data_IF_669738379997
#
_entry.id   IF_669738379997
#
_cell.length_a   1.000
_cell.length_b   1.000
_cell.length_c   1.000
_cell.angle_alpha   90.00
_cell.angle_beta   90.00
_cell.angle_gamma   90.00
#
_symmetry.space_group_name_H-M   'P 1'
#
loop_
_entity.id
_entity.type
_entity.pdbx_description
1 polymer ?
#
# COMPACT_ATOMS: atom_id res chain seq x y z
N UNK A 1 -43.43 22.80 22.64
CA UNK A 1 -43.78 23.47 20.82
C UNK A 1 -42.06 23.85 20.48
N UNK A 2 -41.93 23.45 19.07
CA UNK A 2 -40.43 23.99 18.71
C UNK A 2 -41.13 25.51 18.24
N UNK A 3 -40.16 26.19 18.30
CA UNK A 3 -39.85 27.77 17.81
C UNK A 3 -38.13 27.58 17.07
N UNK A 4 -38.80 27.46 15.75
CA UNK A 4 -37.51 27.30 14.76
C UNK A 4 -37.01 28.82 14.40
N UNK A 5 -35.51 28.79 14.24
CA UNK A 5 -34.69 30.00 13.78
C UNK A 5 -34.22 29.66 12.99
N UNK A 6 -34.37 30.01 11.63
CA UNK A 6 -33.28 29.53 10.74
C UNK A 6 -32.57 31.02 10.44
N UNK A 7 -30.98 30.12 10.40
CA UNK A 7 -29.75 30.66 10.04
C UNK A 7 -29.68 30.28 8.15
N UNK A 8 -29.62 31.62 7.93
CA UNK A 8 -29.03 31.14 6.15
C UNK A 8 -27.50 30.67 6.28
N UNK A 9 -27.37 29.62 5.00
CA UNK A 9 -26.62 29.33 4.26
C UNK A 9 -25.76 30.46 3.91
N UNK A 10 -24.69 31.13 4.23
CA UNK A 10 -23.87 31.79 3.37
C UNK A 10 -22.62 30.91 2.72
N UNK A 11 -22.81 31.03 1.54
CA UNK A 11 -21.70 30.14 0.25
C UNK A 11 -20.79 30.69 1.06
N UNK A 12 -19.68 29.70 1.68
CA UNK A 12 -18.07 30.41 1.85
C UNK A 12 -17.35 29.34 0.69
N UNK A 13 -17.04 29.75 0.08
CA UNK A 13 -15.87 28.83 -1.03
C UNK A 13 -14.75 28.26 -0.44
N UNK A 14 -15.18 26.82 -0.48
CA UNK A 14 -14.22 25.68 0.28
C UNK A 14 -12.58 26.14 0.04
N UNK A 15 -12.14 27.29 1.02
CA UNK A 15 -10.52 27.29 1.50
C UNK A 15 -10.05 26.02 1.47
N UNK A 16 -8.63 25.89 1.11
CA UNK A 16 -7.29 25.13 1.02
C UNK A 16 -7.89 23.87 2.08
N UNK A 17 -7.87 24.82 3.78
CA UNK A 17 -8.27 23.61 4.59
C UNK A 17 -9.23 22.46 4.91
N UNK A 18 -10.56 23.01 3.89
CA UNK A 18 -11.60 21.94 3.71
C UNK A 18 -10.82 20.99 2.96
N UNK A 19 -10.15 21.03 1.61
CA UNK A 19 -9.54 20.03 0.20
C UNK A 19 -8.10 19.31 1.30
N UNK A 20 -7.55 19.66 2.58
CA UNK A 20 -6.43 19.25 3.13
C UNK A 20 -7.55 18.23 4.12
N UNK A 21 -8.40 18.48 4.71
CA UNK A 21 -9.02 17.72 5.97
C UNK A 21 -9.41 16.44 4.72
N UNK A 22 -10.13 16.50 3.87
CA UNK A 22 -10.41 15.38 2.74
C UNK A 22 -9.81 14.48 2.12
N UNK A 23 -8.43 15.06 1.61
CA UNK A 23 -7.28 14.43 1.44
C UNK A 23 -6.96 13.34 2.64
N UNK A 24 -7.01 13.89 3.69
CA UNK A 24 -6.33 13.52 4.93
C UNK A 24 -7.30 12.39 5.08
N UNK A 25 -9.05 12.59 5.22
CA UNK A 25 -9.55 11.39 5.46
C UNK A 25 -9.63 10.56 4.98
N UNK A 26 -9.34 10.25 3.37
CA UNK A 26 -8.92 8.96 2.41
C UNK A 26 -7.58 8.25 2.98
N UNK A 27 -6.51 9.05 3.28
CA UNK A 27 -5.36 8.45 3.32
C UNK A 27 -5.29 8.41 4.86
N UNK A 28 -6.45 8.10 5.74
CA UNK A 28 -6.75 7.69 6.93
C UNK A 28 -5.80 8.80 7.79
N UNK A 29 -5.48 9.53 7.59
CA UNK A 29 -4.71 11.17 8.39
C UNK A 29 -5.61 11.85 9.27
N UNK A 30 -4.66 12.46 10.39
CA UNK A 30 -5.80 13.30 10.68
C UNK A 30 -6.49 14.94 10.05
N UNK A 31 -7.70 15.41 10.19
CA UNK A 31 -8.04 16.05 9.32
C UNK A 31 -7.83 17.35 9.83
N UNK A 32 -6.58 18.12 10.10
CA UNK A 32 -5.78 19.25 10.98
C UNK A 32 -6.11 20.09 9.99
N UNK A 33 -6.21 20.16 9.11
CA UNK A 33 -6.29 21.24 8.35
C UNK A 33 -4.72 21.96 7.57
N UNK A 34 -3.68 21.69 8.07
CA UNK A 34 -2.88 21.56 8.01
C UNK A 34 -1.63 20.97 7.31
N UNK A 35 -0.94 20.74 6.17
CA UNK A 35 0.02 20.22 5.97
C UNK A 35 1.14 19.42 6.71
N UNK A 36 1.02 18.48 7.70
CA UNK A 36 2.30 17.90 8.18
C UNK A 36 3.47 17.23 7.31
N UNK A 37 4.68 17.06 7.52
CA UNK A 37 5.85 16.44 7.11
C UNK A 37 5.42 15.16 5.99
N UNK A 38 4.47 14.32 7.11
CA UNK A 38 4.38 12.96 6.78
C UNK A 38 3.09 13.11 5.57
N UNK A 39 1.93 13.86 6.05
CA UNK A 39 1.07 14.18 4.98
C UNK A 39 1.75 14.76 3.29
N UNK A 40 2.62 15.47 3.42
CA UNK A 40 3.48 15.65 2.35
C UNK A 40 4.49 14.54 1.88
N UNK A 41 5.07 14.12 2.47
CA UNK A 41 5.36 12.50 2.17
C UNK A 41 4.84 11.75 1.60
N UNK A 42 2.98 10.95 1.69
CA UNK A 42 2.26 10.47 1.00
C UNK A 42 1.25 11.41 0.33
N UNK A 43 1.72 12.73 -0.47
CA UNK A 43 1.23 13.59 -1.49
C UNK A 43 2.14 13.40 -2.15
N UNK A 44 3.51 13.15 -2.59
CA UNK A 44 4.24 12.86 -3.10
C UNK A 44 4.33 11.07 -3.52
N UNK A 45 3.76 10.37 -3.24
CA UNK A 45 3.61 8.92 -3.62
C UNK A 45 2.95 9.03 -4.94
N UNK A 46 3.65 8.34 -6.17
CA UNK A 46 2.67 8.48 -7.34
C UNK A 46 1.39 7.47 -7.47
N UNK A 47 0.42 8.22 -7.99
CA UNK A 47 -0.74 7.85 -8.09
C UNK A 47 -1.74 8.31 -8.96
N UNK A 48 -2.94 7.87 -8.85
CA UNK A 48 -4.08 8.32 -9.58
C UNK A 48 -4.15 9.97 -9.67
N UNK A 49 -5.02 10.19 -10.62
CA UNK A 49 -5.51 11.49 -10.50
C UNK A 49 -6.91 11.98 -10.19
N UNK A 50 -7.54 10.84 -10.22
CA UNK A 50 -8.86 10.70 -9.75
C UNK A 50 -8.75 11.05 -8.29
N UNK A 51 -10.05 11.84 -8.07
CA UNK A 51 -10.37 12.59 -6.37
C UNK A 51 -10.97 10.90 -5.64
N UNK A 52 -9.91 10.91 -4.80
CA UNK A 52 -10.74 9.79 -3.85
C UNK A 52 -12.39 9.73 -3.26
N UNK A 53 -12.00 11.29 -2.36
CA UNK A 53 -13.74 11.78 -2.24
C UNK A 53 -14.03 12.48 -3.07
N UNK A 54 -15.04 12.02 -4.52
CA UNK A 54 -15.73 13.19 -5.07
C UNK A 54 -17.01 13.05 -4.75
N UNK A 55 -18.51 13.44 -4.13
CA UNK A 55 -19.22 13.17 -4.23
C UNK A 55 -20.09 13.51 -5.50
N UNK A 56 -19.71 12.65 -6.19
CA UNK A 56 -20.93 12.10 -7.54
C UNK A 56 -22.49 12.68 -6.87
N UNK A 57 -22.54 13.39 -5.96
CA UNK A 57 -24.15 13.70 -5.22
C UNK A 57 -24.98 14.54 -6.70
N UNK A 58 -24.13 14.84 -7.88
CA UNK A 58 -25.59 15.20 -8.94
C UNK A 58 -25.86 13.86 -9.74
N UNK A 59 -25.71 12.73 -9.34
CA UNK A 59 -25.80 11.44 -10.51
C UNK A 59 -26.44 10.17 -9.74
N UNK A 60 -27.87 9.84 -9.11
CA UNK A 60 -27.98 8.68 -8.63
C UNK A 60 -27.45 7.22 -10.12
N UNK A 61 -26.41 6.73 -9.79
CA UNK A 61 -26.88 5.15 -10.40
C UNK A 61 -25.36 4.87 -10.76
N UNK A 62 -24.14 3.77 -10.27
CA UNK A 62 -23.50 2.77 -10.72
C UNK A 62 -23.42 3.30 -12.55
N UNK A 63 -22.18 4.08 -12.44
CA UNK A 63 -21.93 4.39 -13.98
C UNK A 63 -21.54 3.53 -14.63
N UNK A 64 -22.31 3.08 -15.64
CA UNK A 64 -21.94 1.90 -16.63
C UNK A 64 -22.26 2.09 -17.96
N UNK A 65 -21.30 1.24 -18.66
CA UNK A 65 -21.85 1.12 -20.25
C UNK A 65 -23.02 0.73 -20.45
N UNK A 66 -23.93 1.25 -21.35
CA UNK A 66 -25.16 -0.23 -21.51
C UNK A 66 -24.95 -1.25 -22.74
N UNK A 67 -23.60 -0.90 -22.95
CA UNK A 67 -23.46 -2.63 -23.88
C UNK A 67 -22.10 -2.97 -23.38
N UNK A 68 -22.15 -4.03 -23.41
CA UNK A 68 -21.46 -4.88 -23.20
C UNK A 68 -19.78 -5.36 -24.16
N UNK A 69 -20.30 -4.61 -25.49
CA UNK A 69 -19.42 -4.54 -26.32
C UNK A 69 -18.96 -2.73 -26.30
N UNK A 70 -17.58 -2.77 -25.45
CA UNK A 70 -16.96 -1.24 -25.40
C UNK A 70 -16.20 -1.31 -27.08
N UNK A 71 -15.92 -0.31 -26.91
CA UNK A 71 -14.85 0.51 -28.32
C UNK A 71 -13.87 1.35 -27.76
N UNK A 72 -12.64 1.11 -27.84
CA UNK A 72 -11.30 1.93 -27.66
C UNK A 72 -10.69 2.35 -28.74
N UNK A 73 -10.01 3.81 -28.88
CA UNK A 73 -8.75 4.48 -30.06
C UNK A 73 -7.59 4.79 -28.97
N UNK A 74 -6.47 4.58 -29.21
CA UNK A 74 -5.21 5.16 -29.09
C UNK A 74 -5.07 6.44 -30.03
N UNK A 75 -5.12 7.18 -29.43
CA UNK A 75 -4.67 8.79 -30.06
C UNK A 75 -3.49 8.94 -30.74
N UNK A 76 -2.36 8.90 -29.56
CA UNK A 76 -0.95 8.97 -30.12
C UNK A 76 -0.31 8.47 -28.98
N UNK A 77 0.94 8.07 -28.51
CA UNK A 77 1.86 6.71 -28.33
C UNK A 77 2.97 7.81 -27.19
N UNK A 78 3.45 7.53 -26.38
CA UNK A 78 4.62 7.36 -26.08
C UNK A 78 5.76 7.30 -26.44
N UNK A 79 6.78 8.31 -26.69
CA UNK A 79 7.95 7.88 -27.17
C UNK A 79 9.10 6.87 -26.44
N UNK A 80 8.42 6.57 -25.44
CA UNK A 80 9.63 5.78 -24.23
C UNK A 80 9.66 4.28 -24.72
N UNK A 81 8.43 3.88 -25.11
CA UNK A 81 8.15 2.02 -25.90
C UNK A 81 7.59 2.76 -27.00
N UNK A 82 8.20 1.31 -27.59
CA UNK A 82 7.76 0.62 -29.36
C UNK A 82 6.05 0.72 -29.32
N UNK A 83 5.21 1.31 -30.25
CA UNK A 83 3.97 1.39 -30.27
C UNK A 83 2.92 0.27 -30.30
N UNK A 84 3.87 -1.22 -30.74
CA UNK A 84 3.35 -2.32 -30.28
C UNK A 84 3.15 -2.78 -29.16
N UNK A 85 3.82 -1.94 -28.32
CA UNK A 85 4.28 -2.61 -26.88
C UNK A 85 3.27 -1.37 -25.75
N UNK A 86 3.09 -0.29 -26.60
CA UNK A 86 1.98 0.12 -25.92
C UNK A 86 0.42 -0.62 -26.25
N UNK A 87 0.21 -0.57 -27.75
CA UNK A 87 -0.37 -1.51 -27.92
C UNK A 87 -1.13 -2.97 -27.20
N UNK A 88 0.10 -3.47 -26.82
CA UNK A 88 -0.17 -4.95 -26.24
C UNK A 88 -0.47 -4.37 -24.68
N UNK A 89 0.14 -3.61 -23.55
CA UNK A 89 -0.31 -2.59 -22.55
C UNK A 89 -1.65 -2.68 -22.13
N UNK A 90 -2.13 -1.84 -23.31
CA UNK A 90 -3.37 -1.24 -22.93
C UNK A 90 -4.68 -2.69 -23.74
N UNK A 91 -4.02 -3.31 -24.35
CA UNK A 91 -5.01 -4.53 -24.36
C UNK A 91 -4.87 -5.58 -23.87
N UNK A 92 -3.78 -6.00 -22.89
CA UNK A 92 -3.56 -6.48 -21.64
C UNK A 92 -4.53 -5.88 -20.28
N UNK A 93 -4.42 -4.78 -20.68
CA UNK A 93 -5.16 -4.30 -19.47
C UNK A 93 -6.73 -4.21 -19.56
N UNK A 94 -7.55 -4.06 -20.82
CA UNK A 94 -8.41 -4.10 -21.46
C UNK A 94 -9.06 -5.87 -20.81
N UNK A 95 -8.11 -6.87 -21.17
CA UNK A 95 -8.26 -8.06 -21.00
C UNK A 95 -9.04 -8.36 -19.67
N UNK A 96 -7.61 -7.74 -18.46
CA UNK A 96 -7.99 -8.04 -17.36
C UNK A 96 -9.51 -8.21 -16.53
N UNK A 97 -9.99 -6.73 -17.52
CA UNK A 97 -11.30 -6.35 -17.13
C UNK A 97 -12.61 -7.68 -17.90
N UNK A 98 -12.36 -7.88 -19.11
CA UNK A 98 -12.80 -8.97 -19.97
C UNK A 98 -12.99 -10.28 -19.75
N UNK A 99 -11.86 -11.06 -18.54
CA UNK A 99 -11.38 -12.18 -18.32
C UNK A 99 -12.61 -12.51 -17.11
N UNK A 100 -12.98 -11.21 -16.54
CA UNK A 100 -14.00 -11.30 -15.50
C UNK A 100 -15.70 -11.05 -15.31
N UNK A 101 -15.80 -10.43 -16.40
CA UNK A 101 -16.95 -10.10 -16.94
C UNK A 101 -17.23 -9.87 -18.63
N UNK A 102 -18.47 -10.00 -18.67
CA UNK A 102 -18.69 -10.28 -20.11
C UNK A 102 -18.44 -8.92 -21.19
N UNK A 103 -17.83 -8.66 -20.35
CA UNK A 103 -17.76 -6.96 -21.31
C UNK A 103 -16.17 -7.53 -22.77
N UNK A 104 -16.43 -7.37 -23.86
CA UNK A 104 -15.68 -7.14 -25.07
C UNK A 104 -15.42 -6.36 -25.53
N UNK A 105 -14.10 -5.42 -25.65
CA UNK A 105 -13.43 -4.28 -26.56
C UNK A 105 -13.05 -4.28 -27.65
N UNK A 106 -13.57 -3.64 -28.05
CA UNK A 106 -12.70 -3.30 -29.63
C UNK A 106 -12.05 -2.29 -30.12
N UNK A 107 -11.06 -2.34 -30.67
CA UNK A 107 -10.09 -1.44 -31.26
C UNK A 107 -11.14 -0.75 -32.27
N UNK A 108 -10.98 0.31 -32.40
CA UNK A 108 -11.02 1.23 -33.68
C UNK A 108 -9.88 1.78 -34.07
N UNK A 109 -9.89 2.15 -35.40
CA UNK A 109 -8.51 3.22 -36.25
C UNK A 109 -9.07 4.11 -36.53
N UNK A 110 -10.35 4.92 -36.79
CA UNK A 110 -10.86 5.89 -37.30
C UNK A 110 -12.15 6.41 -36.32
N UNK A 111 -12.45 7.70 -36.60
CA UNK A 111 -13.68 7.88 -35.60
C UNK A 111 -13.39 8.17 -34.01
N UNK A 112 -14.57 8.41 -33.32
CA UNK A 112 -14.72 7.98 -31.69
C UNK A 112 -15.24 7.12 -31.17
N UNK A 113 -14.62 6.40 -30.50
CA UNK A 113 -14.77 5.60 -29.80
C UNK A 113 -15.13 5.75 -28.28
N UNK A 114 -15.70 4.67 -27.25
CA UNK A 114 -16.48 4.53 -26.04
C UNK A 114 -14.95 5.37 -25.05
N UNK A 115 -13.77 4.65 -25.44
CA UNK A 115 -12.61 5.00 -24.35
C UNK A 115 -11.83 6.09 -25.26
N UNK A 116 -11.68 7.10 -25.56
CA UNK A 116 -10.15 7.46 -26.08
C UNK A 116 -9.30 7.66 -25.24
N UNK A 117 -7.92 6.84 -25.62
CA UNK A 117 -6.72 7.11 -25.18
C UNK A 117 -5.55 7.52 -25.34
N UNK A 118 -5.21 8.43 -24.61
CA UNK A 118 -3.84 9.78 -25.01
C UNK A 118 -3.04 9.98 -23.89
N UNK A 119 -1.66 10.04 -24.01
CA UNK A 119 -0.73 10.72 -23.54
C UNK A 119 -0.28 11.90 -23.63
N UNK A 120 -0.54 12.90 -22.44
CA UNK A 120 -0.23 14.23 -22.67
C UNK A 120 0.63 14.78 -21.34
N UNK A 121 1.10 15.78 -21.68
CA UNK A 121 1.77 16.71 -20.32
C UNK A 121 0.99 17.79 -19.69
N UNK A 122 1.04 18.07 -18.69
CA UNK A 122 0.42 19.15 -17.77
C UNK A 122 -0.78 19.73 -18.43
N UNK A 123 -1.12 20.67 -18.94
CA UNK A 123 -2.35 21.03 -19.37
C UNK A 123 -2.40 20.40 -20.97
N UNK A 124 -3.73 19.12 -20.80
CA UNK A 124 -4.00 18.70 -21.98
C UNK A 124 -5.28 18.75 -22.76
N UNK A 125 -6.00 20.07 -22.11
CA UNK A 125 -7.33 20.23 -23.05
C UNK A 125 -8.70 19.57 -22.33
N UNK A 126 -8.59 18.56 -21.11
CA UNK A 126 -9.51 18.46 -20.66
C UNK A 126 -9.97 19.49 -18.79
N UNK A 127 -9.22 20.56 -18.82
CA UNK A 127 -9.19 20.71 -16.99
C UNK A 127 -8.59 20.58 -16.29
N UNK A 128 -8.08 19.12 -16.44
CA UNK A 128 -7.18 18.56 -15.34
C UNK A 128 -6.09 18.18 -15.74
N UNK A 129 -4.86 19.65 -15.45
CA UNK A 129 -3.78 19.08 -15.93
C UNK A 129 -2.57 17.96 -14.85
N UNK A 130 -1.38 17.71 -15.27
CA UNK A 130 -0.78 16.85 -14.92
C UNK A 130 0.47 17.97 -14.30
N UNK A 131 1.02 17.21 -13.25
CA UNK A 131 2.13 17.80 -12.19
C UNK A 131 3.42 17.99 -12.95
N UNK A 132 3.64 17.25 -13.71
CA UNK A 132 4.87 16.52 -14.64
C UNK A 132 5.33 15.34 -14.04
N UNK A 133 7.06 15.18 -13.96
CA UNK A 133 7.67 13.81 -13.09
C UNK A 133 7.43 13.31 -12.11
N UNK A 134 6.34 12.39 -11.76
CA UNK A 134 5.93 11.96 -10.66
C UNK A 134 4.98 12.61 -10.14
N UNK A 135 4.49 11.88 -8.96
CA UNK A 135 2.86 12.58 -8.56
C UNK A 135 1.71 11.57 -9.29
N UNK A 136 1.12 12.43 -10.17
CA UNK A 136 -0.21 11.92 -11.16
C UNK A 136 0.43 11.54 -12.20
N UNK A 137 0.33 10.11 -12.03
CA UNK A 137 0.95 8.77 -13.37
C UNK A 137 -0.19 9.41 -14.34
N UNK A 138 -1.90 9.41 -14.07
CA UNK A 138 -2.86 9.04 -15.69
C UNK A 138 -4.10 9.26 -14.67
N UNK A 139 -5.07 9.97 -15.40
CA UNK A 139 -6.58 9.65 -14.87
C UNK A 139 -7.61 9.24 -16.06
N UNK A 140 -8.68 9.10 -15.30
CA UNK A 140 -9.19 8.88 -16.40
C UNK A 140 -11.44 8.91 -16.19
N UNK A 141 -12.25 9.74 -16.73
CA UNK A 141 -13.09 9.44 -16.72
C UNK A 141 -14.49 8.41 -16.47
N UNK A 142 -15.12 8.48 -15.73
CA UNK A 142 -16.37 7.29 -15.80
C UNK A 142 -17.39 7.16 -17.01
N UNK A 143 -17.60 6.48 -16.86
CA UNK A 143 -19.01 5.80 -18.14
C UNK A 143 -19.44 6.91 -18.65
N UNK A 144 -19.62 7.44 -19.87
CA UNK A 144 -20.79 8.98 -20.09
C UNK A 144 -20.18 9.24 -22.09
N UNK A 145 -21.15 10.49 -22.07
CA UNK A 145 -21.04 11.03 -23.52
C UNK A 145 -19.49 12.13 -23.43
N UNK A 146 -19.18 11.98 -24.84
CA UNK A 146 -17.55 13.20 -24.75
C UNK A 146 -16.71 12.62 -24.39
N UNK A 147 -16.07 12.96 -23.17
CA UNK A 147 -15.32 12.78 -22.81
C UNK A 147 -15.00 11.59 -21.76
N UNK A 148 -16.85 11.28 -21.54
CA UNK A 148 -16.69 10.05 -20.18
C UNK A 148 -16.20 8.44 -21.22
N UNK A 149 -15.35 8.23 -20.11
CA UNK A 149 -14.51 6.81 -20.37
C UNK A 149 -13.18 7.61 -21.16
N UNK A 150 -13.01 8.69 -21.30
CA UNK A 150 -11.47 8.57 -21.83
C UNK A 150 -10.58 8.78 -20.73
N UNK A 151 -9.24 8.19 -21.13
CA UNK A 151 -8.21 8.05 -20.23
C UNK A 151 -7.37 8.41 -20.74
N UNK A 152 -6.34 9.24 -19.79
CA UNK A 152 -5.18 10.18 -19.83
C UNK A 152 -4.07 9.36 -19.24
N UNK A 153 -2.69 9.61 -19.81
CA UNK A 153 -1.38 9.03 -19.37
C UNK A 153 -0.60 10.87 -19.37
N UNK A 154 0.25 10.60 -18.29
CA UNK A 154 1.21 11.64 -17.95
C UNK A 154 1.89 11.48 -18.94
N UNK A 155 2.45 12.29 -19.84
CA UNK A 155 3.81 11.86 -20.50
C UNK A 155 5.11 12.29 -20.22
N UNK A 156 4.84 13.14 -19.31
CA UNK A 156 6.35 13.68 -18.18
C UNK A 156 6.69 12.76 -17.46
N UNK A 157 5.99 11.04 -17.57
CA UNK A 157 6.67 9.89 -17.12
C UNK A 157 7.07 8.99 -17.76
N UNK A 158 8.32 8.24 -17.00
CA UNK A 158 9.08 7.37 -17.62
C UNK A 158 8.34 6.18 -17.91
N UNK A 159 7.74 5.83 -18.82
CA UNK A 159 6.55 4.89 -19.12
C UNK A 159 7.90 3.39 -19.31
N UNK A 160 7.52 1.98 -18.51
CA UNK A 160 7.74 1.09 -18.83
C UNK A 160 7.42 0.21 -19.15
N UNK A 161 7.69 -1.51 -19.21
CA UNK A 161 7.10 -2.97 -19.26
C UNK A 161 7.48 -3.71 -18.02
N UNK A 162 8.39 -3.09 -17.25
CA UNK A 162 8.76 -3.96 -15.97
C UNK A 162 9.08 -2.97 -15.24
N UNK A 163 9.84 -3.20 -13.89
CA UNK A 163 9.67 -2.65 -12.70
C UNK A 163 10.51 -1.35 -12.46
N UNK A 164 11.08 -1.12 -13.72
CA UNK A 164 12.07 0.07 -13.83
C UNK A 164 11.27 1.59 -13.46
N UNK A 165 10.58 1.80 -13.84
CA UNK A 165 9.93 3.02 -13.33
C UNK A 165 8.45 2.60 -13.08
N UNK A 166 7.43 3.19 -14.16
CA UNK A 166 5.93 3.10 -13.89
C UNK A 166 5.46 2.11 -15.06
N UNK A 167 4.57 0.90 -14.59
CA UNK A 167 4.51 0.46 -15.85
C UNK A 167 3.26 0.70 -16.62
N UNK A 168 3.29 0.85 -17.82
CA UNK A 168 2.02 0.92 -18.60
C UNK A 168 1.04 0.03 -18.62
N UNK A 169 1.05 -1.17 -17.93
CA UNK A 169 -0.22 -2.37 -17.79
C UNK A 169 -0.79 -2.10 -16.77
N UNK A 170 0.13 -2.01 -15.98
CA UNK A 170 -0.25 -1.72 -14.14
C UNK A 170 -1.50 -0.55 -14.11
N UNK A 171 -1.16 0.55 -14.44
CA UNK A 171 -1.60 1.89 -14.40
C UNK A 171 -2.60 1.50 -15.88
N UNK A 172 -2.62 1.59 -16.67
CA UNK A 172 -3.76 1.48 -17.47
C UNK A 172 -4.81 0.27 -17.23
N UNK A 173 -4.66 -0.79 -16.72
CA UNK A 173 -5.22 -1.60 -15.99
C UNK A 173 -6.67 -0.43 -15.17
N UNK A 174 -5.78 -0.29 -13.97
CA UNK A 174 -6.23 0.71 -13.27
C UNK A 174 -7.61 1.92 -13.82
N UNK A 175 -6.34 2.95 -14.21
CA UNK A 175 -7.63 3.90 -15.11
C UNK A 175 -8.84 3.22 -15.87
N UNK A 176 -8.09 2.24 -16.39
CA UNK A 176 -9.29 1.47 -17.61
C UNK A 176 -10.79 1.14 -16.53
N UNK A 177 -10.50 0.37 -15.59
CA UNK A 177 -11.38 0.82 -14.37
C UNK A 177 -12.27 1.49 -13.98
N UNK A 178 -11.70 2.78 -13.98
CA UNK A 178 -12.33 4.20 -14.06
C UNK A 178 -13.29 4.52 -15.34
N UNK A 179 -12.58 4.38 -16.42
CA UNK A 179 -13.62 4.31 -17.70
C UNK A 179 -14.16 3.21 -17.59
N UNK A 180 -14.65 1.79 -17.36
CA UNK A 180 -15.89 1.25 -16.72
C UNK A 180 -16.67 1.34 -16.00
N UNK A 181 -16.47 2.36 -15.06
CA UNK A 181 -17.09 2.71 -14.16
C UNK A 181 -16.87 2.71 -12.37
N UNK A 182 -15.74 1.92 -11.98
CA UNK A 182 -15.30 1.92 -10.57
C UNK A 182 -14.42 3.05 -10.01
N UNK A 183 -14.79 3.03 -8.81
CA UNK A 183 -14.19 4.36 -8.09
C UNK A 183 -13.33 3.39 -7.28
N UNK A 184 -11.67 4.43 -6.72
CA UNK A 184 -11.26 4.37 -5.70
C UNK A 184 -11.41 3.30 -4.93
N UNK A 185 -10.83 2.20 -4.47
CA UNK A 185 -10.92 1.28 -3.53
C UNK A 185 -10.16 1.71 -2.23
N UNK A 186 -10.69 1.56 -0.97
CA UNK A 186 -10.38 1.49 0.39
C UNK A 186 -9.03 0.03 0.68
N UNK A 187 -9.02 -0.82 -0.23
CA UNK A 187 -8.40 -1.79 0.18
C UNK A 187 -7.03 -1.82 -0.83
N UNK A 188 -6.26 -1.52 0.11
CA UNK A 188 -4.52 -1.15 -0.57
C UNK A 188 -3.97 -2.70 -1.29
N UNK A 189 -4.83 -3.67 -1.42
CA UNK A 189 -4.39 -5.13 -2.07
C UNK A 189 -5.14 -4.13 -3.49
N UNK A 190 -6.37 -4.01 -3.77
CA UNK A 190 -6.94 -3.96 -4.84
C UNK A 190 -5.97 -3.17 -6.33
N UNK A 191 -6.52 -3.89 -7.55
CA UNK A 191 -5.89 -2.86 -8.40
C UNK A 191 -6.15 -1.26 -8.41
N UNK A 192 -7.80 -0.73 -8.22
CA UNK A 192 -8.30 -0.03 -8.00
C UNK A 192 -7.70 1.11 -6.63
N UNK A 193 -6.58 0.67 -5.70
CA UNK A 193 -5.99 1.60 -4.48
C UNK A 193 -5.61 2.72 -5.34
N UNK A 194 -5.64 3.87 -4.90
CA UNK A 194 -5.08 4.92 -5.54
C UNK A 194 -3.86 5.56 -5.64
N UNK A 195 -3.06 4.55 -5.11
CA UNK A 195 -1.60 4.61 -4.90
C UNK A 195 -0.56 3.45 -5.76
N UNK A 196 0.41 3.90 -6.38
CA UNK A 196 0.60 3.09 -7.81
C UNK A 196 1.27 1.81 -6.64
N UNK A 197 1.58 1.01 -6.85
CA UNK A 197 2.39 -0.46 -7.02
C UNK A 197 2.52 -1.23 -7.60
N UNK A 198 3.92 -1.99 -8.35
CA UNK A 198 3.82 -2.92 -9.10
C UNK A 198 4.13 -4.26 -8.89
N UNK A 199 3.22 -5.08 -9.42
CA UNK A 199 3.13 -6.27 -9.15
C UNK A 199 3.15 -7.28 -10.41
N UNK A 200 3.53 -8.43 -10.28
CA UNK A 200 3.87 -9.38 -11.04
C UNK A 200 2.46 -10.14 -11.36
N UNK A 201 2.32 -11.24 -12.43
CA UNK A 201 0.40 -12.29 -12.29
C UNK A 201 -0.38 -11.19 -12.59
N UNK A 202 -1.22 -11.86 -12.63
CA UNK A 202 -3.12 -11.19 -12.74
C UNK A 202 -2.98 -10.09 -11.16
N UNK A 203 -3.65 -9.52 -12.11
CA UNK A 203 -3.52 -7.64 -11.11
C UNK A 203 -4.76 -7.69 -10.31
N UNK A 204 -5.86 -8.15 -10.43
CA UNK A 204 -6.85 -7.76 -10.07
C UNK A 204 -7.17 -8.93 -8.25
N UNK A 205 -7.10 -8.60 -7.28
CA UNK A 205 -7.85 -8.29 -6.17
C UNK A 205 -8.86 -8.56 -6.35
N UNK A 206 -9.90 -9.74 -4.86
CA UNK A 206 -11.33 -9.97 -4.70
C UNK A 206 -12.00 -8.35 -4.96
N UNK A 207 -11.99 -7.90 -4.15
CA UNK A 207 -12.32 -6.26 -4.06
C UNK A 207 -12.61 -5.90 -5.55
N UNK A 208 -11.67 -6.00 -6.51
CA UNK A 208 -11.84 -5.59 -7.71
C UNK A 208 -12.83 -6.13 -8.54
N UNK A 209 -12.55 -7.23 -8.36
CA UNK A 209 -13.73 -8.46 -9.35
C UNK A 209 -14.76 -8.38 -8.77
N UNK A 210 -15.38 -8.55 -7.19
CA UNK A 210 -16.68 -8.21 -7.16
C UNK A 210 -17.61 -6.48 -7.46
N UNK A 211 -16.97 -5.58 -7.57
CA UNK A 211 -16.52 -4.44 -7.65
C UNK A 211 -17.30 -4.46 -9.17
N UNK A 212 -16.39 -4.91 -10.02
CA UNK A 212 -16.53 -4.41 -11.66
C UNK A 212 -17.76 -5.70 -11.95
N UNK A 213 -18.36 -6.96 -11.31
CA UNK A 213 -18.84 -7.74 -11.65
C UNK A 213 -20.48 -7.67 -11.02
N UNK A 214 -20.35 -6.26 -10.17
CA UNK A 214 -21.67 -6.05 -9.65
C UNK A 214 -22.00 -4.76 -10.59
N UNK A 215 -21.30 -4.19 -11.58
CA UNK A 215 -21.71 -3.59 -12.49
C UNK A 215 -22.09 -4.46 -14.05
N UNK A 216 -21.34 -5.07 -14.14
CA UNK A 216 -21.82 -6.09 -15.28
C UNK A 216 -21.84 -7.53 -15.37
N UNK A 217 -21.89 -7.77 -14.51
CA UNK A 217 -22.19 -9.35 -14.08
C UNK A 217 -20.79 -10.24 -14.31
N UNK A 218 -20.96 -11.51 -13.72
CA UNK A 218 -20.04 -12.44 -14.00
C UNK A 218 -19.53 -12.81 -15.69
N UNK A 219 -18.39 -12.77 -16.29
CA UNK A 219 -17.91 -13.27 -17.21
C UNK A 219 -18.61 -15.23 -17.47
N UNK A 220 -19.43 -15.31 -18.33
CA UNK A 220 -20.05 -16.55 -18.80
C UNK A 220 -19.26 -17.94 -19.02
N UNK A 221 -17.87 -17.41 -19.71
CA UNK A 221 -17.31 -17.99 -19.56
C UNK A 221 -15.81 -18.45 -18.62
N UNK A 222 -15.74 -17.62 -17.31
CA UNK A 222 -14.90 -17.92 -16.67
C UNK A 222 -13.54 -18.41 -17.14
N UNK A 223 -12.38 -17.62 -16.97
CA UNK A 223 -10.92 -18.05 -17.26
C UNK A 223 -10.61 -18.83 -15.60
N UNK A 224 -9.86 -19.77 -15.58
CA UNK A 224 -9.23 -19.88 -13.97
C UNK A 224 -8.01 -18.72 -14.04
N UNK A 225 -8.70 -17.71 -13.15
CA UNK A 225 -7.30 -16.80 -12.82
C UNK A 225 -7.38 -17.04 -11.48
N UNK A 226 -6.24 -16.65 -10.87
CA UNK A 226 -5.80 -16.43 -9.42
C UNK A 226 -5.59 -15.23 -8.69
N UNK A 227 -6.67 -14.25 -8.25
CA UNK A 227 -6.97 -13.37 -7.98
C UNK A 227 -5.76 -12.74 -6.78
N UNK A 228 -5.18 -11.70 -6.52
CA UNK A 228 -4.71 -10.97 -5.56
C UNK A 228 -5.33 -11.08 -4.27
N UNK A 229 -4.44 -11.55 -3.20
CA UNK A 229 -5.26 -11.70 -1.75
C UNK A 229 -5.82 -10.37 -1.68
N UNK A 230 -6.70 -9.37 -0.94
CA UNK A 230 -7.06 -8.40 -0.10
C UNK A 230 -5.99 -8.40 0.80
N UNK A 231 -6.26 -6.83 1.12
CA UNK A 231 -5.64 -6.67 2.31
C UNK A 231 -5.73 -7.39 3.64
N UNK A 232 -4.84 -8.24 4.46
CA UNK A 232 -5.38 -8.33 5.44
C UNK A 232 -6.60 -7.05 6.86
N UNK A 233 -7.47 -7.56 6.85
CA UNK A 233 -8.39 -7.13 7.94
C UNK A 233 -8.18 -6.79 9.65
N UNK A 234 -7.87 -5.76 9.91
CA UNK A 234 -7.28 -5.70 10.99
C UNK A 234 -8.38 -5.76 12.36
N UNK A 235 -9.59 -6.42 12.09
CA UNK A 235 -10.36 -7.12 12.95
C UNK A 235 -10.98 -8.43 12.85
N UNK A 236 -10.00 -9.48 12.10
CA UNK A 236 -9.90 -10.76 12.06
C UNK A 236 -9.52 -11.17 13.38
N UNK A 237 -9.84 -11.69 14.31
CA UNK A 237 -9.89 -12.26 15.10
C UNK A 237 -8.95 -13.43 15.20
N UNK A 238 -8.36 -13.80 14.07
CA UNK A 238 -7.51 -15.12 13.85
C UNK A 238 -6.35 -14.19 13.21
N UNK A 239 -6.06 -12.64 13.21
CA UNK A 239 -5.20 -12.38 12.72
C UNK A 239 -3.67 -12.45 13.57
N UNK A 240 -3.03 -12.39 12.78
CA UNK A 240 -1.18 -12.99 13.40
C UNK A 240 -0.59 -11.99 12.17
N UNK A 241 0.52 -11.25 13.03
CA UNK A 241 1.51 -10.67 12.31
C UNK A 241 2.60 -11.00 12.29
N UNK A 242 3.57 -10.64 10.95
CA UNK A 242 4.85 -11.53 10.50
C UNK A 242 6.15 -10.56 11.36
N UNK A 243 5.99 -9.27 11.64
CA UNK A 243 6.74 -8.26 12.55
C UNK A 243 6.11 -6.82 12.75
N UNK A 244 6.87 -6.88 14.03
CA UNK A 244 6.37 -5.41 14.29
C UNK A 244 7.36 -4.15 14.79
N UNK A 245 7.77 -3.37 14.49
CA UNK A 245 8.79 -2.28 14.49
C UNK A 245 7.97 -0.77 14.88
N UNK A 246 9.21 -0.05 15.53
CA UNK A 246 9.33 1.25 15.54
C UNK A 246 10.14 2.00 14.00
N UNK A 247 9.30 2.85 13.83
CA UNK A 247 10.13 4.25 12.72
C UNK A 247 9.82 5.54 13.58
N UNK A 248 11.07 6.14 13.69
CA UNK A 248 10.42 7.61 14.10
C UNK A 248 9.80 8.38 15.00
N UNK A 249 9.15 6.97 15.94
CA UNK A 249 7.93 7.02 16.93
C UNK A 249 6.64 6.82 16.25
N UNK A 250 6.56 6.24 15.20
CA UNK A 250 5.12 5.41 14.39
C UNK A 250 5.51 4.31 14.88
N UNK A 251 4.46 3.26 14.94
CA UNK A 251 4.24 1.67 15.13
C UNK A 251 4.12 1.00 13.80
N UNK A 252 5.02 -0.07 13.10
CA UNK A 252 4.94 -0.01 11.86
C UNK A 252 4.36 -2.13 11.99
N UNK A 253 3.46 -2.28 11.75
CA UNK A 253 2.90 -3.90 11.82
C UNK A 253 3.47 -4.51 10.31
N UNK A 254 3.83 -5.70 10.27
CA UNK A 254 3.89 -6.05 8.67
C UNK A 254 3.26 -7.72 8.89
N UNK A 255 2.29 -7.16 7.74
CA UNK A 255 1.80 -9.29 7.41
C UNK A 255 2.04 -9.03 6.15
N UNK A 256 2.39 -10.29 5.86
CA UNK A 256 2.16 -10.82 4.63
C UNK A 256 2.95 -9.41 3.46
N UNK A 257 2.53 -9.06 2.29
CA UNK A 257 2.83 -7.98 1.60
C UNK A 257 2.65 -6.73 2.01
N UNK A 258 1.64 -6.25 3.34
CA UNK A 258 1.48 -5.10 3.76
C UNK A 258 1.82 -4.88 5.12
N UNK A 259 1.71 -3.93 5.56
CA UNK A 259 1.72 -3.31 6.83
C UNK A 259 0.66 -1.98 7.39
N UNK A 260 0.92 -2.11 8.11
CA UNK A 260 0.29 -1.27 9.03
C UNK A 260 1.36 -0.21 9.86
N UNK A 261 0.72 1.08 9.35
CA UNK A 261 1.66 2.67 10.18
C UNK A 261 0.58 3.37 10.92
N UNK A 262 1.08 2.70 12.41
CA UNK A 262 -0.03 3.59 13.46
C UNK A 262 0.70 4.75 14.32
N UNK A 263 0.25 6.07 13.31
CA UNK A 263 0.68 7.13 14.22
C UNK A 263 -0.08 7.62 15.27
N UNK A 264 0.69 7.96 16.27
CA UNK A 264 0.40 8.51 17.30
C UNK A 264 -1.11 9.78 17.28
N UNK A 265 -0.92 10.28 16.28
CA UNK A 265 -1.97 11.27 16.36
C UNK A 265 -3.41 10.76 15.55
N UNK A 266 -3.25 9.98 14.66
CA UNK A 266 -4.09 9.66 13.64
C UNK A 266 -5.05 8.31 14.48
N UNK A 267 -6.35 8.27 14.22
CA UNK A 267 -6.87 7.13 14.63
C UNK A 267 -7.26 6.05 14.16
N UNK A 268 -6.61 6.18 12.92
CA UNK A 268 -7.18 5.18 12.41
C UNK A 268 -5.60 4.40 11.53
N UNK A 269 -5.59 3.42 11.51
CA UNK A 269 -3.78 2.82 10.71
C UNK A 269 -4.28 2.59 9.15
N UNK A 270 -3.16 3.41 8.83
CA UNK A 270 -3.30 3.13 7.40
C UNK A 270 -2.42 1.78 7.45
N UNK A 271 -3.30 1.34 6.52
CA UNK A 271 -2.40 -0.13 5.34
C UNK A 271 -2.21 0.26 4.10
N UNK A 272 -1.23 -0.10 3.99
CA UNK A 272 -0.25 0.06 2.42
C UNK A 272 0.41 -1.41 2.50
N UNK A 273 0.88 -1.48 0.85
CA UNK A 273 1.74 -2.44 0.09
C UNK A 273 2.98 -2.30 0.87
N UNK A 274 4.19 -3.04 1.13
CA UNK A 274 5.56 -2.94 1.64
C UNK A 274 6.25 -2.28 0.30
N UNK A 275 5.78 -2.69 -0.70
CA UNK A 275 6.38 -2.77 -1.91
C UNK A 275 6.40 -1.30 -3.03
N UNK A 276 4.84 -0.88 -1.98
CA UNK A 276 4.79 0.82 -2.30
C UNK A 276 5.74 1.91 -1.47
N UNK A 277 6.05 1.45 -0.48
CA UNK A 277 6.94 2.19 0.58
C UNK A 277 8.52 1.77 0.34
N UNK A 278 8.93 0.65 0.24
CA UNK A 278 9.95 0.07 0.27
C UNK A 278 10.77 -0.91 -0.77
N UNK A 279 10.47 -0.41 -2.30
CA UNK A 279 10.93 -1.62 -3.36
C UNK A 279 11.87 -2.23 -3.54
N UNK A 280 12.93 -2.06 -2.46
CA UNK A 280 13.99 -2.98 -2.28
C UNK A 280 13.79 -3.74 -1.38
N UNK A 281 12.93 -3.74 -0.84
CA UNK A 281 12.93 -4.83 0.85
C UNK A 281 12.13 -6.16 -0.11
N UNK A 282 12.09 -7.40 0.50
CA UNK A 282 11.30 -8.33 0.39
C UNK A 282 9.91 -7.77 0.22
N UNK A 283 8.87 -8.74 -0.47
CA UNK A 283 7.40 -8.64 -0.22
C UNK A 283 7.17 -9.38 1.01
N UNK A 284 7.35 -9.94 2.17
CA UNK A 284 7.42 -10.64 3.36
C UNK A 284 9.00 -10.20 4.34
N UNK A 285 7.74 -9.64 5.52
CA UNK A 285 9.26 -9.30 6.36
C UNK A 285 9.13 -10.46 7.72
N UNK A 286 10.19 -11.12 8.07
CA UNK A 286 10.14 -12.07 9.17
C UNK A 286 10.31 -11.52 10.98
N UNK A 287 11.10 -10.59 10.39
CA UNK A 287 11.39 -9.73 11.73
C UNK A 287 11.98 -8.37 11.66
N UNK A 288 11.61 -7.39 12.58
CA UNK A 288 12.24 -5.93 12.28
C UNK A 288 12.36 -5.12 13.46
N UNK A 289 13.65 -4.56 13.78
CA UNK A 289 13.66 -3.48 14.86
C UNK A 289 14.16 -2.40 14.02
N UNK A 290 13.91 -1.29 14.91
CA UNK A 290 14.49 -0.12 14.95
C UNK A 290 15.77 -0.21 15.92
N UNK A 291 17.03 0.75 15.51
CA UNK A 291 17.82 1.33 16.32
C UNK A 291 18.05 2.91 16.47
N UNK A 292 17.36 3.37 17.18
CA UNK A 292 17.01 5.49 16.98
C UNK A 292 18.51 5.69 17.32
N UNK A 293 19.21 5.62 17.70
CA UNK A 293 20.71 5.85 18.30
C UNK A 293 21.31 5.78 16.56
N UNK A 294 21.41 4.68 16.12
CA UNK A 294 21.64 5.13 14.86
C UNK A 294 20.84 5.42 13.61
N UNK A 295 20.04 5.99 13.81
CA UNK A 295 18.31 6.18 13.26
C UNK A 295 18.49 5.03 11.58
N UNK A 296 18.62 4.00 12.25
CA UNK A 296 18.27 2.44 11.27
C UNK A 296 17.04 1.68 11.87
N UNK A 297 16.35 1.37 10.88
CA UNK A 297 15.69 0.03 10.73
C UNK A 297 16.13 -1.04 9.86
N UNK A 298 16.51 -1.87 10.93
CA UNK A 298 16.72 -3.45 10.39
C UNK A 298 15.83 -4.65 10.11
N UNK A 299 15.77 -4.81 8.79
CA UNK A 299 14.46 -5.60 8.31
C UNK A 299 15.30 -7.05 7.98
N UNK A 300 14.58 -8.09 8.64
CA UNK A 300 15.12 -9.52 8.38
C UNK A 300 13.88 -10.54 7.13
N UNK A 301 14.67 -10.70 6.55
CA UNK A 301 13.92 -12.03 5.85
C UNK A 301 14.95 -13.00 5.10
N UNK A 302 14.72 -14.15 5.54
CA UNK A 302 14.78 -15.51 5.56
C UNK A 302 16.34 -15.61 5.88
N UNK A 303 17.72 -15.80 5.26
CA UNK A 303 18.65 -15.61 5.48
C UNK A 303 19.81 -13.86 5.55
N UNK A 304 18.98 -13.14 5.30
CA UNK A 304 19.31 -11.52 4.79
C UNK A 304 18.54 -10.72 5.83
N UNK A 305 18.97 -9.31 5.53
CA UNK A 305 18.77 -8.47 7.06
C UNK A 305 19.08 -7.03 5.48
N UNK A 306 18.59 -6.30 5.33
CA UNK A 306 18.66 -4.81 5.14
C UNK A 306 18.65 -3.84 5.63
N UNK A 307 18.86 -2.55 5.81
CA UNK A 307 19.17 -1.57 7.03
C UNK A 307 18.09 -0.08 5.89
N UNK A 308 17.09 0.39 6.88
CA UNK A 308 17.27 1.33 6.23
C UNK A 308 17.16 2.67 6.98
N UNK A 309 17.30 3.65 6.77
CA UNK A 309 16.94 5.07 6.99
C UNK A 309 15.90 5.74 6.56
N UNK A 310 14.96 5.89 7.12
CA UNK A 310 13.49 6.20 6.79
C UNK A 310 13.11 5.47 5.49
N UNK A 311 13.30 5.66 4.49
CA UNK A 311 12.77 4.83 2.77
C UNK A 311 13.87 4.53 2.35
N UNK A 312 14.98 4.81 2.80
CA UNK A 312 15.68 4.82 1.70
C UNK A 312 16.80 3.61 2.45
N UNK A 313 17.24 2.59 1.22
CA UNK A 313 18.16 1.20 1.56
C UNK A 313 19.52 2.02 1.70
N UNK A 314 20.40 1.46 2.89
CA UNK A 314 21.31 1.88 3.57
C UNK A 314 23.12 0.80 2.33
N UNK A 315 23.71 1.85 1.62
CA UNK A 315 24.74 1.18 1.09
C UNK A 315 25.22 -0.01 1.55
N UNK A 316 25.58 -1.10 0.87
CA UNK A 316 26.03 -2.66 1.16
C UNK A 316 24.74 -3.34 1.68
N UNK A 317 23.72 -3.51 1.56
CA UNK A 317 22.94 -4.34 2.41
C UNK A 317 21.68 -4.91 0.74
N UNK A 318 21.58 -5.42 0.77
CA UNK A 318 21.46 -6.39 2.16
C UNK A 318 22.17 -7.19 2.76
N UNK A 319 22.87 -7.61 3.80
CA UNK A 319 23.79 -8.72 3.81
C UNK A 319 22.99 -9.80 4.70
N UNK A 320 24.08 -11.03 5.32
CA UNK A 320 23.65 -12.19 5.35
C UNK A 320 23.49 -12.14 7.26
N UNK A 321 22.52 -12.55 7.58
CA UNK A 321 22.24 -13.09 9.23
C UNK A 321 23.11 -13.50 9.89
N UNK A 322 24.33 -14.42 9.61
CA UNK A 322 25.91 -14.69 9.89
C UNK A 322 26.78 -14.08 9.68
N UNK A 323 26.26 -12.47 9.41
CA UNK A 323 27.55 -11.66 9.80
C UNK A 323 27.06 -10.96 11.35
N UNK A 324 25.91 -10.84 11.76
CA UNK A 324 25.57 -10.43 13.12
C UNK A 324 26.37 -11.69 14.14
N UNK A 325 27.11 -12.87 13.43
CA UNK A 325 27.55 -13.42 14.41
C UNK A 325 26.61 -14.70 14.67
N UNK A 326 25.57 -14.53 14.23
CA UNK A 326 24.66 -15.98 14.11
C UNK A 326 25.56 -16.95 13.42
N UNK A 327 24.54 -18.43 13.98
CA UNK A 327 25.37 -19.45 13.40
C UNK A 327 25.25 -19.79 12.00
N UNK A 328 25.70 -20.35 10.80
CA UNK A 328 24.59 -20.58 9.39
C UNK A 328 23.68 -21.66 9.42
N UNK A 329 23.34 -22.45 10.68
CA UNK A 329 22.01 -23.57 10.79
C UNK A 329 21.40 -22.30 10.70
N UNK A 330 21.39 -21.38 11.22
CA UNK A 330 20.09 -20.23 11.59
C UNK A 330 19.40 -19.85 10.15
N UNK A 331 18.08 -20.39 9.38
CA UNK A 331 17.59 -19.73 8.37
C UNK A 331 17.08 -17.94 8.11
N UNK A 332 16.37 -18.02 9.44
CA UNK A 332 15.47 -17.08 10.05
C UNK A 332 15.83 -16.45 10.76
N UNK A 333 15.22 -15.40 11.13
CA UNK A 333 14.82 -14.95 12.55
C UNK A 333 13.31 -14.62 12.57
N UNK A 334 13.13 -14.96 13.71
CA UNK A 334 11.36 -14.95 13.88
C UNK A 334 11.03 -13.55 14.24
N UNK A 335 11.73 -12.76 15.49
CA UNK A 335 11.43 -11.77 16.24
C UNK A 335 12.85 -10.92 16.39
N UNK A 336 12.81 -9.75 16.24
CA UNK A 336 14.09 -8.91 16.61
C UNK A 336 13.44 -7.57 17.80
N UNK A 337 13.91 -7.09 18.55
CA UNK A 337 13.95 -6.03 18.98
C UNK A 337 15.13 -5.55 19.63
N UNK A 338 14.86 -4.28 20.05
CA UNK A 338 16.14 -3.25 20.66
C UNK A 338 15.97 -2.76 21.88
N UNK A 339 16.72 -2.88 22.89
CA UNK A 339 16.40 -2.51 24.38
C UNK A 339 16.93 -0.88 24.04
N UNK A 340 16.69 -0.21 24.15
CA UNK A 340 16.94 1.35 24.66
C UNK A 340 17.84 1.43 25.76
N UNK A 341 17.58 0.67 27.00
CA UNK A 341 18.05 0.65 28.50
C UNK A 341 18.91 0.21 28.51
N UNK A 342 19.32 -0.82 27.58
CA UNK A 342 20.57 -1.70 27.36
C UNK A 342 21.73 -1.16 26.26
N UNK A 343 20.98 -0.82 25.83
CA UNK A 343 21.84 -0.89 23.93
C UNK A 343 21.65 -2.29 23.39
N UNK A 344 20.83 -3.01 23.67
CA UNK A 344 21.43 -4.65 23.22
C UNK A 344 19.50 -4.75 22.20
N UNK A 345 20.40 -5.79 21.22
CA UNK A 345 19.28 -5.98 20.52
C UNK A 345 18.95 -7.49 20.62
N UNK A 346 17.74 -8.19 20.84
CA UNK A 346 17.74 -9.52 21.26
C UNK A 346 17.15 -10.23 19.29
N UNK A 347 17.70 -11.35 19.38
CA UNK A 347 16.81 -11.82 18.38
C UNK A 347 16.40 -13.06 18.66
N UNK A 348 15.20 -13.51 18.58
CA UNK A 348 13.99 -14.82 18.57
C UNK A 348 14.33 -15.86 17.54
N UNK A 349 14.75 -17.10 17.54
CA UNK A 349 15.13 -18.35 16.81
C UNK A 349 14.54 -19.89 17.33
N UNK A 350 13.40 -19.61 16.63
CA UNK A 350 12.76 -21.19 16.85
C UNK A 350 12.60 -20.91 18.53
N UNK A 351 12.97 -22.06 19.13
CA UNK A 351 12.95 -21.96 20.82
C UNK A 351 13.93 -21.31 21.55
N UNK A 352 14.85 -20.73 20.90
CA UNK A 352 15.96 -20.02 21.52
C UNK A 352 16.38 -18.03 21.42
N UNK A 353 16.71 -17.68 21.53
CA UNK A 353 16.58 -16.07 21.41
C UNK A 353 18.75 -15.73 21.71
N UNK A 354 19.61 -14.99 21.06
CA UNK A 354 20.73 -14.09 21.48
C UNK A 354 20.21 -12.63 21.45
N UNK A 355 21.62 -12.89 22.75
CA UNK A 355 21.47 -10.66 22.90
C UNK A 355 23.07 -10.68 22.04
N UNK A 356 22.71 -9.33 21.45
CA UNK A 356 23.73 -8.33 20.21
C UNK A 356 23.85 -7.53 21.01
N UNK A 357 25.09 -7.06 21.32
CA UNK A 357 25.82 -5.93 21.75
C UNK A 357 26.21 -4.35 20.23
N UNK A 358 25.34 -3.65 20.37
CA UNK A 358 25.21 -3.17 19.45
C UNK A 358 26.82 -2.08 19.33
N UNK A 359 26.78 -1.94 20.37
CA UNK A 359 28.22 -0.66 20.77
C UNK A 359 29.52 -1.59 20.43
N UNK A 360 29.54 -2.88 20.65
CA UNK A 360 30.75 -4.05 19.88
C UNK A 360 30.39 -4.69 18.82
N UNK A 361 29.04 -4.28 18.22
CA UNK A 361 28.96 -5.46 17.18
C UNK A 361 29.40 -6.63 17.30
N UNK A 362 28.88 -7.35 18.38
CA UNK A 362 29.44 -8.78 18.85
C UNK A 362 27.80 -9.10 19.60
N UNK A 363 27.81 -10.66 19.11
CA UNK A 363 26.54 -11.29 20.30
C UNK A 363 27.57 -11.48 21.64
N UNK A 364 26.15 -11.23 22.72
CA UNK A 364 26.73 -11.33 24.36
C UNK A 364 27.31 -13.13 24.33
N UNK A 365 28.48 -13.10 25.09
CA UNK A 365 28.92 -14.90 25.45
C UNK A 365 27.76 -15.31 26.44
N UNK A 366 27.73 -16.67 26.63
CA UNK A 366 26.51 -17.00 27.30
C UNK A 366 24.90 -17.26 26.11
N UNK A 367 25.25 -16.93 25.01
CA UNK A 367 23.86 -17.26 24.12
C UNK A 367 24.20 -18.53 22.92
N UNK A 368 23.21 -19.05 22.72
CA UNK A 368 21.80 -18.49 22.65
C UNK A 368 21.37 -19.34 23.82
N UNK A 369 19.99 -18.74 24.48
CA UNK A 369 19.44 -19.62 25.64
C UNK A 369 17.86 -19.10 25.79
N UNK A 370 17.74 -20.64 26.35
CA UNK A 370 16.11 -20.48 25.97
C UNK A 370 15.03 -19.67 26.16
N UNK A 371 13.67 -19.68 25.59
CA UNK A 371 13.22 -18.76 25.44
C UNK A 371 11.87 -19.09 26.66
N UNK A 372 11.65 -20.08 27.22
CA UNK A 372 10.47 -20.57 28.21
C UNK A 372 11.29 -20.69 29.46
N UNK A 373 12.54 -20.60 29.59
CA UNK A 373 13.53 -20.51 30.98
C UNK A 373 13.45 -19.11 31.35
N UNK A 374 14.22 -18.00 30.05
CA UNK A 374 14.03 -16.95 30.37
C UNK A 374 12.83 -15.94 30.49
N UNK A 375 11.99 -16.31 29.76
CA UNK A 375 10.59 -15.74 30.08
C UNK A 375 9.14 -16.63 29.99
N UNK A 376 9.21 -17.00 30.91
CA UNK A 376 8.00 -17.97 31.73
C UNK A 376 6.73 -17.53 31.55
N UNK A 377 5.99 -18.34 30.66
CA UNK A 377 4.48 -18.29 29.85
C UNK A 377 4.53 -17.77 28.93
N UNK A 378 5.77 -17.64 27.92
CA UNK A 378 5.21 -17.79 26.47
C UNK A 378 5.46 -18.78 25.94
N UNK A 379 5.21 -19.09 24.70
CA UNK A 379 4.98 -20.12 23.60
C UNK A 379 6.47 -20.29 23.09
N UNK A 380 6.84 -21.24 22.59
CA UNK A 380 7.86 -21.74 21.96
C UNK A 380 8.32 -21.43 20.94
N UNK A 381 7.50 -20.19 20.16
CA UNK A 381 8.24 -19.42 18.97
C UNK A 381 7.30 -18.10 19.34
N UNK A 382 8.30 -16.73 18.56
CA UNK A 382 7.76 -15.52 19.00
C UNK A 382 7.67 -14.87 17.70
N UNK A 383 6.23 -14.49 17.26
CA UNK A 383 5.69 -14.07 16.14
C UNK A 383 6.57 -12.29 15.58
N UNK A 384 6.65 -11.68 17.23
CA UNK A 384 7.01 -10.44 16.45
C UNK A 384 7.46 -10.18 18.38
N UNK A 385 8.05 -9.22 18.42
CA UNK A 385 9.37 -8.75 19.68
C UNK A 385 8.79 -6.68 19.11
N UNK A 386 8.01 -6.32 20.03
CA UNK A 386 8.47 -4.30 20.32
C UNK A 386 8.75 -3.82 21.80
N UNK A 387 9.70 -2.96 21.86
CA UNK A 387 9.99 -2.64 23.05
C UNK A 387 9.26 -0.88 23.33
N UNK A 388 8.10 -0.92 23.77
CA UNK A 388 7.50 0.89 23.81
C UNK A 388 7.61 1.49 25.37
N UNK A 389 8.22 2.76 25.59
CA UNK A 389 8.09 3.24 26.24
C UNK A 389 6.78 3.59 26.82
N UNK A 390 5.93 3.45 27.86
CA UNK A 390 4.54 3.83 28.42
C UNK A 390 4.09 5.30 28.08
N UNK A 391 3.18 4.87 26.72
CA UNK A 391 1.57 5.46 27.05
C UNK A 391 0.78 5.00 25.99
N UNK A 392 1.39 3.97 24.64
CA UNK A 392 0.13 3.86 23.60
C UNK A 392 -0.30 2.41 24.10
N UNK A 393 0.04 1.69 25.39
CA UNK A 393 -0.41 0.50 25.58
C UNK A 393 -1.95 0.47 25.65
N UNK A 394 -2.71 1.17 26.01
CA UNK A 394 -4.06 1.52 26.25
C UNK A 394 -5.14 0.73 25.10
N UNK A 395 -4.94 0.86 23.89
CA UNK A 395 -5.55 1.05 22.87
C UNK A 395 -4.82 -1.14 21.93
N UNK A 396 -3.55 -0.84 22.23
CA UNK A 396 -3.19 -2.18 21.61
C UNK A 396 -3.32 -3.49 22.43
N UNK A 397 -3.41 -3.23 23.82
CA UNK A 397 -3.75 -4.19 24.80
C UNK A 397 -5.32 -5.04 24.56
N UNK A 398 -6.01 -4.62 23.68
CA UNK A 398 -7.96 -4.99 23.57
C UNK A 398 -7.61 -6.24 22.58
N UNK A 399 -6.47 -6.04 22.14
CA UNK A 399 -6.41 -7.43 20.87
C UNK A 399 -5.12 -8.41 21.00
N UNK A 400 -4.11 -8.33 22.39
CA UNK A 400 -3.50 -9.06 22.08
C UNK A 400 -2.87 -9.43 23.81
N UNK A 401 -3.53 -10.47 24.16
CA UNK A 401 -3.48 -10.99 25.61
C UNK A 401 -1.83 -11.43 25.74
N UNK A 402 -1.27 -11.00 26.55
CA UNK A 402 -0.23 -12.05 27.71
C UNK A 402 0.97 -10.81 28.03
N UNK A 403 1.16 -11.29 29.15
CA UNK A 403 1.67 -9.34 30.35
C UNK A 403 3.17 -10.38 31.07
N UNK A 404 4.22 -9.87 30.54
CA UNK A 404 4.87 -9.98 32.14
C UNK A 404 5.65 -8.51 32.34
N UNK A 405 5.72 -8.33 33.69
CA UNK A 405 6.72 -7.20 34.23
C UNK A 405 7.95 -7.40 34.26
N UNK A 406 9.04 -7.01 33.10
CA UNK A 406 10.21 -5.89 34.14
C UNK A 406 10.56 -5.58 32.51
N UNK A 407 10.51 -4.27 32.99
CA UNK A 407 10.93 -3.10 31.19
C UNK A 407 10.18 -3.26 29.94
N UNK A 408 8.93 -3.14 30.03
CA UNK A 408 7.98 -3.32 28.42
C UNK A 408 8.47 -3.74 27.73
N UNK A 409 8.99 -4.83 27.19
CA UNK A 409 8.62 -5.90 26.15
C UNK A 409 7.63 -6.27 25.64
N UNK A 410 7.44 -6.15 24.45
CA UNK A 410 5.84 -6.88 24.00
C UNK A 410 6.28 -8.04 23.13
N UNK A 411 6.04 -9.34 23.36
CA UNK A 411 6.22 -10.72 22.66
C UNK A 411 4.76 -10.73 22.06
N UNK A 412 4.74 -11.20 20.89
CA UNK A 412 3.26 -11.77 20.31
C UNK A 412 4.08 -13.00 19.47
N UNK A 413 2.89 -14.20 20.11
CA UNK A 413 3.10 -15.42 20.01
C UNK A 413 1.61 -16.08 19.19
N UNK A 414 1.49 -17.29 18.05
CA UNK A 414 0.36 -17.63 17.56
C UNK A 414 -0.27 -18.46 17.85
N UNK A 415 -1.13 -18.74 18.07
CA UNK A 415 -2.04 -20.32 18.57
C UNK A 415 -1.95 -21.73 17.54
#
# INVERSE_FOLDING_TARGET
MFGASWVKCEYSPLGTAGQYGYICTVLSLKVTGSLDDNTLELMKQARCGVPDIGEYNHFPRHLKWQSNTVTFRILNYTPDLKKADVDRAVRSALNVWADVTPLVFKKLYHGNADIMISFGSKEHGDYNPFDGPDGLLAHAYPPGQGIGGDTHFDEDEHWTKDSSAYNLFIVAAHELGHALGMSHSSDAGALMYPVYSYATGFPLAEDDIEGIQALYGENPNPRKVKPKPDAPNKCDPMLSFDAVTELRGETIIFKDRFYWRIHPQIVEPEQTLIKSTWPSIPNKVDAAYENPEKDLVIIFSGIRMWALNGYNLVDGYPKYIHKLGLPKSIRKIDAAVYIRDTGKTLFFTDEEYWSYDEATGTMDSGYPRSIETDFPGMDDEVDAAIYCLSYIISYVLYILYYMLYIFYLILLGGR
#
